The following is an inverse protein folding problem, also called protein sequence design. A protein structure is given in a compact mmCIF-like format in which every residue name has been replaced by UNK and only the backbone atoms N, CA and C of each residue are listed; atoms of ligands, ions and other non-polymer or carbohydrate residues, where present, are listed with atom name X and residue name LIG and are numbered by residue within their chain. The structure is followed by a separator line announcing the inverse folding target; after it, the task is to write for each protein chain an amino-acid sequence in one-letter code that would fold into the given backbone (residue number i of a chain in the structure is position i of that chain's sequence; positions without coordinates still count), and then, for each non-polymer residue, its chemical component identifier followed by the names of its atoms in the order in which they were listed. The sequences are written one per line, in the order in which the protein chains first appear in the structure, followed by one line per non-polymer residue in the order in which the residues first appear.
data_IF_867300216100
#
_entry.id   IF_867300216100
#
_cell.length_a   1.000
_cell.length_b   1.000
_cell.length_c   1.000
_cell.angle_alpha   90.00
_cell.angle_beta   90.00
_cell.angle_gamma   90.00
#
_symmetry.space_group_name_H-M   'P 1'
#
loop_
_entity.id
_entity.type
_entity.pdbx_description
1 polymer ?
#
# COMPACT_ATOMS: atom_id res chain seq x y z
N UNK A 1 -7.27 -10.66 -7.25
CA UNK A 1 -7.16 -9.61 -8.33
C UNK A 1 -6.24 -8.48 -8.32
N UNK A 2 -5.80 -7.96 -9.08
CA UNK A 2 -4.85 -7.09 -9.74
C UNK A 2 -5.15 -6.21 -10.51
N UNK A 3 -4.86 -4.76 -9.68
CA UNK A 3 -5.64 -3.13 -10.56
C UNK A 3 -4.27 -2.57 -10.55
N UNK A 4 -4.60 -1.37 -11.82
CA UNK A 4 -3.78 -0.83 -11.80
C UNK A 4 -4.32 0.74 -12.31
N UNK A 5 -4.86 1.70 -11.79
CA UNK A 5 -5.32 2.94 -12.06
C UNK A 5 -4.66 4.43 -11.59
N UNK A 6 -4.59 4.80 -12.68
CA UNK A 6 -3.55 5.86 -12.26
C UNK A 6 -4.49 7.45 -12.41
N UNK A 7 -5.72 6.96 -12.71
CA UNK A 7 -6.32 8.67 -13.36
C UNK A 7 -6.41 9.18 -11.88
N UNK A 8 -6.54 8.71 -10.78
CA UNK A 8 -6.47 9.59 -9.52
C UNK A 8 -4.79 10.41 -9.23
N UNK A 9 -4.35 9.99 -10.27
CA UNK A 9 -2.52 10.43 -10.15
C UNK A 9 -1.97 11.16 -11.19
N UNK A 10 -2.87 11.30 -12.49
CA UNK A 10 -3.14 12.04 -13.46
C UNK A 10 -2.07 11.60 -14.29
N UNK A 11 -1.82 9.93 -14.46
CA UNK A 11 -1.18 9.16 -15.02
C UNK A 11 -1.70 9.06 -16.52
N UNK A 12 -1.10 8.90 -17.86
CA UNK A 12 -1.44 8.79 -18.93
C UNK A 12 -1.96 7.28 -19.22
N UNK A 13 -1.59 6.12 -18.04
CA UNK A 13 -1.96 4.54 -18.97
C UNK A 13 -3.65 4.60 -18.20
N UNK A 14 -4.15 3.55 -19.05
CA UNK A 14 -5.10 3.53 -19.36
C UNK A 14 -5.60 2.67 -17.95
N UNK A 15 -6.78 2.25 -16.93
CA UNK A 15 -6.98 1.54 -16.00
C UNK A 15 -7.05 0.04 -16.74
N UNK A 16 -6.16 -0.86 -15.63
CA UNK A 16 -6.55 -2.12 -15.54
C UNK A 16 -7.18 -3.32 -14.22
N UNK A 17 -7.55 -3.94 -15.20
CA UNK A 17 -8.02 -5.04 -13.76
C UNK A 17 -8.22 -6.18 -14.65
N UNK A 18 -7.61 -7.20 -13.35
CA UNK A 18 -7.39 -8.77 -13.98
C UNK A 18 -7.98 -9.04 -12.65
N UNK A 19 -8.32 -10.38 -13.11
CA UNK A 19 -9.15 -11.19 -12.07
C UNK A 19 -8.95 -12.72 -12.58
N UNK A 20 -7.44 -13.26 -11.43
CA UNK A 20 -7.22 -14.63 -11.73
C UNK A 20 -8.14 -15.94 -10.64
N UNK A 21 -8.63 -16.44 -10.68
CA UNK A 21 -9.53 -17.45 -10.06
C UNK A 21 -8.58 -18.74 -9.62
N UNK A 22 -8.28 -18.85 -8.36
CA UNK A 22 -7.69 -19.95 -8.05
C UNK A 22 -8.40 -20.88 -7.09
N UNK A 23 -8.23 -22.50 -6.48
CA UNK A 23 -9.59 -22.83 -5.74
C UNK A 23 -9.01 -22.92 -4.45
N UNK A 24 -7.76 -22.49 -4.06
CA UNK A 24 -6.70 -22.23 -3.11
C UNK A 24 -6.36 -20.83 -3.15
N UNK A 25 -5.95 -20.53 -1.56
CA UNK A 25 -5.25 -19.36 -1.15
C UNK A 25 -3.56 -19.87 -0.93
N UNK A 26 -2.81 -20.56 -1.72
CA UNK A 26 -2.03 -20.86 -1.51
C UNK A 26 -0.91 -20.02 -2.46
N UNK A 27 0.52 -19.82 -1.87
CA UNK A 27 1.81 -18.52 -1.84
C UNK A 27 2.02 -18.90 -3.46
N UNK A 28 1.55 -20.30 -3.80
CA UNK A 28 1.89 -20.78 -5.27
C UNK A 28 1.59 -20.04 -6.17
N UNK A 29 -0.13 -19.51 -6.17
CA UNK A 29 -0.68 -18.81 -6.99
C UNK A 29 -0.19 -17.71 -7.41
N UNK A 30 0.22 -16.76 -6.73
CA UNK A 30 1.01 -15.23 -6.54
C UNK A 30 1.80 -15.39 -7.38
N UNK A 31 3.08 -16.17 -7.27
CA UNK A 31 3.91 -16.00 -8.04
C UNK A 31 3.93 -17.15 -9.22
N UNK A 32 3.19 -17.71 -9.72
CA UNK A 32 2.91 -18.23 -10.63
C UNK A 32 2.20 -16.65 -11.27
N UNK A 33 1.29 -16.17 -11.48
CA UNK A 33 0.50 -15.30 -12.00
C UNK A 33 1.53 -14.12 -12.39
N UNK A 34 2.54 -13.52 -10.86
CA UNK A 34 3.33 -12.35 -11.31
C UNK A 34 4.56 -13.11 -11.62
N UNK A 35 5.33 -14.30 -12.05
CA UNK A 35 6.58 -14.35 -12.42
C UNK A 35 6.96 -13.61 -12.99
N UNK A 36 6.69 -13.13 -14.30
CA UNK A 36 7.04 -12.20 -15.20
C UNK A 36 7.40 -10.32 -14.38
N UNK A 37 6.25 -10.27 -13.47
CA UNK A 37 6.34 -8.97 -13.04
C UNK A 37 7.82 -8.26 -12.26
N UNK A 38 7.92 -6.78 -12.60
CA UNK A 38 9.06 -6.49 -11.83
C UNK A 38 8.60 -5.31 -11.11
N UNK A 39 9.08 -4.77 -10.26
CA UNK A 39 8.91 -3.42 -9.52
C UNK A 39 7.99 -3.56 -8.46
N UNK A 40 6.96 -2.21 -8.26
CA UNK A 40 6.65 -2.14 -7.07
C UNK A 40 4.66 -3.12 -6.67
N UNK A 41 4.62 -3.63 -5.77
CA UNK A 41 3.21 -4.20 -5.60
C UNK A 41 2.50 -3.62 -4.25
N UNK A 42 1.72 -3.42 -4.39
CA UNK A 42 0.60 -2.62 -3.64
C UNK A 42 -0.07 -3.77 -3.17
N UNK A 43 0.14 -4.58 -2.10
CA UNK A 43 -0.33 -5.57 -1.00
C UNK A 43 -1.54 -5.14 0.19
N UNK A 44 -2.47 -5.90 -0.02
CA UNK A 44 -3.09 -5.97 1.87
C UNK A 44 -2.31 -6.28 2.77
N UNK A 45 -1.17 -7.45 2.77
CA UNK A 45 -0.42 -7.65 3.86
C UNK A 45 -0.42 -9.25 3.84
N UNK A 46 -1.09 -9.98 2.58
CA UNK A 46 -1.26 -11.42 2.70
C UNK A 46 0.08 -12.17 2.51
N UNK A 47 0.06 -13.29 3.71
CA UNK A 47 1.46 -13.67 3.49
C UNK A 47 1.98 -14.47 2.09
N UNK A 48 0.84 -14.68 1.35
CA UNK A 48 1.40 -15.38 0.42
C UNK A 48 2.26 -14.80 -0.76
N UNK A 49 1.98 -13.50 -0.81
CA UNK A 49 3.22 -12.65 -1.46
C UNK A 49 4.61 -12.81 -1.32
N UNK A 50 4.80 -13.06 0.41
CA UNK A 50 6.27 -12.93 0.67
C UNK A 50 7.60 -13.41 -0.10
N UNK A 51 6.97 -14.38 -0.98
CA UNK A 51 8.10 -15.22 -1.40
C UNK A 51 7.88 -14.69 -2.80
N UNK A 52 7.25 -13.47 -3.58
CA UNK A 52 7.35 -12.91 -4.39
C UNK A 52 9.12 -12.20 -4.48
N UNK A 53 9.83 -11.80 -3.36
CA UNK A 53 10.85 -11.05 -3.28
C UNK A 53 11.79 -11.62 -3.05
N UNK A 54 11.99 -12.97 -3.44
CA UNK A 54 12.87 -14.01 -3.23
C UNK A 54 13.81 -13.45 -4.32
N UNK A 55 13.23 -13.68 -5.67
CA UNK A 55 13.83 -13.33 -6.77
C UNK A 55 14.18 -11.53 -7.08
N UNK A 56 14.24 -10.81 -6.09
CA UNK A 56 15.19 -9.43 -6.28
C UNK A 56 14.04 -8.57 -7.17
N UNK A 57 13.34 -9.04 -7.78
CA UNK A 57 12.61 -8.26 -9.07
C UNK A 57 11.34 -7.77 -8.60
N UNK A 58 10.69 -8.00 -7.27
CA UNK A 58 9.40 -7.16 -7.12
C UNK A 58 9.61 -6.78 -5.33
N UNK A 59 9.48 -5.64 -5.47
CA UNK A 59 9.06 -4.80 -3.52
C UNK A 59 7.80 -4.44 -3.05
N UNK A 60 7.97 -5.43 -2.44
CA UNK A 60 6.34 -5.29 -1.76
C UNK A 60 6.08 -3.90 -0.97
N UNK A 61 4.97 -3.02 -1.33
CA UNK A 61 4.24 -1.85 -0.17
C UNK A 61 3.32 -2.61 0.28
N UNK A 62 3.11 -2.48 1.63
CA UNK A 62 2.19 -3.09 1.85
C UNK A 62 1.05 -1.49 2.11
N UNK A 63 -0.65 -2.27 2.91
CA UNK A 63 -1.44 -1.41 2.35
C UNK A 63 -1.52 -0.62 3.92
N UNK A 64 -1.66 1.08 3.58
CA UNK A 64 -2.05 1.61 5.13
C UNK A 64 -3.73 1.68 5.52
N UNK A 65 -4.54 0.97 4.54
CA UNK A 65 -5.97 0.61 5.20
C UNK A 65 -5.87 -0.31 5.67
N UNK A 66 -5.17 -1.61 5.16
CA UNK A 66 -4.93 -2.80 6.28
C UNK A 66 -4.08 -2.48 7.41
N UNK A 67 -3.17 -2.10 7.48
CA UNK A 67 -2.41 -1.19 8.54
C UNK A 67 -3.28 -0.56 9.68
N UNK A 68 -3.86 0.57 8.97
CA UNK A 68 -4.81 1.21 10.15
C UNK A 68 -5.88 0.44 10.57
N UNK A 69 -6.49 -0.45 9.54
CA UNK A 69 -7.43 -1.34 10.40
C UNK A 69 -6.94 -2.26 11.44
N UNK A 70 -5.95 -2.86 11.64
CA UNK A 70 -5.35 -3.25 12.91
C UNK A 70 -5.16 -2.48 13.95
N UNK A 71 -4.50 -1.08 13.81
CA UNK A 71 -4.25 -0.35 14.72
C UNK A 71 -6.07 0.00 15.27
N UNK A 72 -7.11 0.18 14.67
CA UNK A 72 -8.51 0.52 14.76
C UNK A 72 -8.32 -0.71 15.80
N UNK A 73 -8.68 -2.05 15.49
CA UNK A 73 -8.75 -2.99 16.52
C UNK A 73 -8.44 -2.81 17.66
N UNK A 74 -7.26 -2.41 17.55
CA UNK A 74 -6.34 -2.33 19.23
C UNK A 74 -7.04 -1.42 19.74
N UNK A 75 -7.58 -0.15 18.75
CA UNK A 75 -7.82 1.21 20.26
C UNK A 75 -9.33 0.53 19.93
N UNK A 76 -10.21 -0.30 19.81
CA UNK A 76 -11.84 -0.63 20.09
C UNK A 76 -11.09 -1.77 21.16
N UNK A 77 -10.54 -2.53 21.21
CA UNK A 77 -10.23 -3.49 22.49
C UNK A 77 -9.42 -3.29 23.49
N UNK A 78 -8.63 -2.44 23.36
CA UNK A 78 -7.37 -2.37 24.14
C UNK A 78 -7.08 -0.90 24.77
N UNK A 79 -8.42 0.13 23.81
CA UNK A 79 -7.95 1.27 23.85
C UNK A 79 -6.58 1.77 24.11
N UNK A 80 -5.51 1.41 23.96
CA UNK A 80 -4.15 1.96 23.43
C UNK A 80 -3.64 3.61 23.34
N UNK A 81 -3.58 4.13 23.83
CA UNK A 81 -2.55 5.52 23.16
C UNK A 81 -1.90 5.64 22.20
N UNK A 82 -0.93 4.31 22.08
CA UNK A 82 -0.05 4.26 20.84
C UNK A 82 -1.02 4.14 19.70
N UNK A 83 -2.17 3.42 19.79
CA UNK A 83 -2.94 2.63 18.26
C UNK A 83 -3.54 3.99 17.98
N UNK A 84 -4.30 4.92 19.16
CA UNK A 84 -4.94 6.00 18.29
C UNK A 84 -3.79 7.24 17.90
N UNK A 85 -2.65 7.30 18.09
CA UNK A 85 -1.20 7.66 17.60
C UNK A 85 -1.46 7.69 16.27
N UNK A 86 -1.45 6.31 16.34
CA UNK A 86 -0.92 5.39 14.49
C UNK A 86 -2.00 5.76 13.57
N UNK A 87 -3.21 5.98 14.27
CA UNK A 87 -4.60 6.26 13.13
C UNK A 87 -4.70 7.63 12.89
N UNK A 88 -4.14 8.74 13.62
CA UNK A 88 -4.13 9.97 13.56
C UNK A 88 -2.91 10.10 12.35
N UNK A 89 -1.57 9.63 12.66
CA UNK A 89 -0.74 9.85 11.58
C UNK A 89 -1.16 9.39 10.34
N UNK A 90 -1.58 7.81 10.17
CA UNK A 90 -2.16 7.16 9.06
C UNK A 90 -3.28 8.03 8.41
N UNK A 91 -4.31 8.97 8.95
CA UNK A 91 -5.29 9.95 8.55
C UNK A 91 -4.38 11.03 8.13
N UNK A 92 -3.16 11.83 8.42
CA UNK A 92 -2.59 12.65 8.03
C UNK A 92 -1.73 12.39 6.63
N UNK A 93 -1.57 11.08 6.15
CA UNK A 93 -1.16 10.34 5.24
C UNK A 93 -2.25 10.71 3.70
N UNK A 94 -3.18 10.23 4.51
CA UNK A 94 -4.21 10.12 3.36
C UNK A 94 -5.34 11.79 3.13
N UNK A 95 -4.73 12.73 3.91
CA UNK A 95 -5.16 14.11 4.19
C UNK A 95 -3.88 14.27 3.25
N UNK A 96 -2.82 14.80 2.72
CA UNK A 96 -1.82 15.07 1.99
C UNK A 96 -2.36 14.02 1.05
N UNK A 97 -2.57 12.87 0.51
CA UNK A 97 -2.79 12.15 -0.47
C UNK A 97 -4.17 13.02 -1.74
N UNK A 98 -4.84 13.55 -0.53
CA UNK A 98 -6.01 14.13 -1.27
C UNK A 98 -5.96 15.43 -1.62
N UNK A 99 -4.87 16.23 -1.21
CA UNK A 99 -4.77 17.72 -1.42
C UNK A 99 -3.57 17.37 -2.99
N UNK A 100 -2.67 16.43 -3.06
CA UNK A 100 -1.69 16.20 -4.07
C UNK A 100 -2.48 15.27 -5.14
N UNK A 101 -4.02 14.92 -5.39
CA UNK A 101 -4.66 14.44 -6.62
C UNK A 101 -4.86 15.14 -7.32
N UNK A 102 -4.51 14.83 -9.16
CA UNK A 102 -4.27 15.45 -9.75
C UNK A 102 -2.98 15.97 -10.16
N UNK A 103 -2.11 16.22 -9.17
CA UNK A 103 -1.06 16.89 -9.42
C UNK A 103 0.24 16.40 -10.14
N UNK A 104 1.17 16.63 -10.24
CA UNK A 104 2.07 16.19 -11.11
C UNK A 104 3.22 15.70 -10.35
N UNK A 105 3.64 14.46 -11.35
CA UNK A 105 4.25 13.45 -10.55
C UNK A 105 5.39 13.77 -9.72
N UNK A 106 6.24 14.97 -9.89
CA UNK A 106 7.16 15.61 -9.61
C UNK A 106 7.13 16.28 -8.53
N UNK A 107 5.77 17.10 -8.55
CA UNK A 107 5.35 17.46 -7.29
C UNK A 107 4.60 16.32 -6.28
N UNK A 108 4.24 16.13 -6.38
CA UNK A 108 3.65 14.54 -5.58
C UNK A 108 4.98 14.06 -5.03
N UNK A 109 6.02 13.84 -5.70
CA UNK A 109 7.43 13.38 -4.94
C UNK A 109 7.83 14.22 -3.88
N UNK A 110 7.96 15.17 -4.49
CA UNK A 110 8.84 16.44 -3.56
C UNK A 110 7.53 16.43 -1.96
N UNK A 111 6.26 16.93 -2.14
CA UNK A 111 5.53 16.41 -0.85
C UNK A 111 5.66 15.21 -0.25
N UNK A 112 5.64 13.87 -1.33
CA UNK A 112 5.77 13.09 -0.22
C UNK A 112 6.79 12.94 0.61
N UNK A 113 8.02 13.36 0.01
CA UNK A 113 9.20 13.49 0.40
C UNK A 113 9.20 14.29 1.76
N UNK A 114 9.29 15.69 1.85
CA UNK A 114 8.69 16.59 2.47
C UNK A 114 7.83 16.40 3.89
N UNK A 115 6.65 15.25 3.50
CA UNK A 115 5.68 15.70 4.30
C UNK A 115 5.06 14.37 4.75
N UNK A 116 5.67 13.35 3.83
CA UNK A 116 4.36 11.72 4.39
C UNK A 116 5.58 11.16 4.95
N UNK A 117 7.16 11.56 4.07
CA UNK A 117 8.36 10.20 5.23
C UNK A 117 8.61 10.38 6.59
N UNK A 118 8.71 11.61 6.93
CA UNK A 118 8.74 12.48 8.19
C UNK A 118 7.59 11.16 9.32
N UNK A 119 6.62 11.60 8.70
CA UNK A 119 5.37 10.55 9.41
C UNK A 119 5.52 8.99 9.68
N UNK A 120 5.84 8.61 8.44
CA UNK A 120 6.32 7.31 7.93
C UNK A 120 7.60 6.94 8.53
N UNK A 121 8.49 7.43 9.06
CA UNK A 121 9.63 7.27 9.69
C UNK A 121 9.09 7.54 11.24
N UNK A 122 8.42 8.15 11.39
CA UNK A 122 7.85 8.36 12.84
C UNK A 122 6.78 7.00 13.56
N UNK A 123 6.66 6.27 12.86
CA UNK A 123 5.78 4.91 13.21
C UNK A 123 6.53 4.04 13.58
N UNK A 124 7.20 3.87 13.59
CA UNK A 124 8.73 3.43 13.93
C UNK A 124 8.33 3.09 15.46
N UNK A 125 7.04 2.20 15.99
CA UNK A 125 7.41 2.03 17.43
C UNK A 125 8.63 0.68 17.91
#
# INVERSE_FOLDING_TARGET
MYAHDQRSLAGPEPPAAVYVFASDRKAERPATHLAHFKGLLHIDGYAGFGRLTDAGNVILAACWAHTGHKFYEVAQSEDMPVSHEALRRIASLYALEAQLRGQSPAHRLAMRRAFAKPVIDSLRF
#
